data_IF_444907295733
#
_entry.id   IF_444907295733
#
_cell.length_a   1.000
_cell.length_b   1.000
_cell.length_c   1.000
_cell.angle_alpha   90.00
_cell.angle_beta   90.00
_cell.angle_gamma   90.00
#
_symmetry.space_group_name_H-M   'P 1'
#
loop_
_entity.id
_entity.type
_entity.pdbx_description
1 polymer ?
#
# COMPACT_ATOMS: atom_id res chain seq x y z
N UNK A 1 -3.47 39.78 10.93
CA UNK A 1 -4.52 38.53 10.90
C UNK A 1 -4.75 38.60 9.39
N UNK A 2 -4.30 37.57 8.65
CA UNK A 2 -4.62 37.03 7.15
C UNK A 2 -5.45 35.98 7.32
N UNK A 3 -6.49 35.84 7.17
CA UNK A 3 -7.11 34.83 7.21
C UNK A 3 -7.13 34.07 6.07
N UNK A 4 -6.40 32.53 6.28
CA UNK A 4 -6.58 31.61 4.97
C UNK A 4 -7.36 31.10 4.84
N UNK A 5 -8.47 31.28 3.62
CA UNK A 5 -9.37 30.27 3.05
C UNK A 5 -8.96 29.42 2.87
N UNK A 6 -9.24 27.96 3.78
CA UNK A 6 -9.61 27.03 3.54
C UNK A 6 -10.76 26.03 2.19
N UNK A 7 -9.81 25.37 1.45
CA UNK A 7 -10.96 25.02 -0.01
C UNK A 7 -12.08 24.28 0.34
N UNK A 8 -13.26 24.36 -0.60
CA UNK A 8 -14.05 23.51 0.62
C UNK A 8 -14.13 21.85 -0.36
N UNK A 9 -14.26 20.80 1.28
CA UNK A 9 -13.60 19.69 0.97
C UNK A 9 -14.42 18.98 -0.18
N UNK A 10 -14.09 18.31 -1.04
CA UNK A 10 -14.45 17.94 -2.33
C UNK A 10 -15.66 17.25 -1.58
N UNK A 11 -16.87 16.85 -2.37
CA UNK A 11 -18.20 17.00 -2.57
C UNK A 11 -18.27 14.96 -2.04
N UNK A 12 -17.53 14.19 -2.50
CA UNK A 12 -17.43 13.20 -2.08
C UNK A 12 -17.08 12.50 -0.53
N UNK A 13 -16.25 13.29 0.50
CA UNK A 13 -16.10 13.28 2.17
C UNK A 13 -17.43 13.34 2.15
N UNK A 14 -18.33 14.46 2.12
CA UNK A 14 -19.48 14.67 2.48
C UNK A 14 -20.65 13.17 2.28
N UNK A 15 -20.58 12.82 1.15
CA UNK A 15 -21.62 11.80 0.87
C UNK A 15 -20.76 10.63 1.30
N UNK A 16 -19.77 10.06 1.64
CA UNK A 16 -19.41 8.93 2.10
C UNK A 16 -19.86 8.87 4.10
N UNK A 17 -19.68 9.70 4.62
CA UNK A 17 -20.16 10.40 5.85
C UNK A 17 -21.34 10.36 6.07
N UNK A 18 -22.70 10.80 4.77
CA UNK A 18 -23.71 10.71 4.69
C UNK A 18 -24.03 9.43 4.86
N UNK A 19 -23.48 8.50 3.79
CA UNK A 19 -24.07 7.43 4.01
C UNK A 19 -24.00 6.70 5.04
N UNK A 20 -22.80 6.38 5.74
CA UNK A 20 -22.78 5.85 6.68
C UNK A 20 -23.33 6.56 8.37
N UNK A 21 -23.77 7.70 8.48
CA UNK A 21 -24.59 8.48 9.14
C UNK A 21 -25.67 7.65 9.08
N UNK A 22 -26.36 7.60 7.64
CA UNK A 22 -27.56 7.25 7.59
C UNK A 22 -28.25 5.50 7.52
N UNK A 23 -26.77 4.87 7.35
CA UNK A 23 -26.78 3.76 8.10
C UNK A 23 -26.93 3.23 9.51
N UNK A 24 -26.46 4.34 10.33
CA UNK A 24 -26.30 3.83 11.45
C UNK A 24 -27.78 4.58 11.99
N UNK A 25 -28.25 5.70 11.31
CA UNK A 25 -29.17 6.28 12.33
C UNK A 25 -30.47 5.07 11.10
N UNK A 26 -30.64 4.58 10.64
CA UNK A 26 -31.31 2.99 10.30
C UNK A 26 -31.33 2.17 11.25
N UNK A 27 -30.19 1.90 11.78
CA UNK A 27 -30.23 1.18 12.96
C UNK A 27 -30.28 1.16 13.83
N UNK A 28 -30.12 2.30 14.64
CA UNK A 28 -31.07 2.84 15.30
C UNK A 28 -32.33 3.27 16.18
N UNK A 29 -33.32 3.22 14.42
CA UNK A 29 -34.61 3.54 14.23
C UNK A 29 -35.24 1.94 14.45
N UNK A 30 -34.83 0.84 13.69
CA UNK A 30 -34.98 -0.40 13.89
C UNK A 30 -34.57 -1.06 15.46
N UNK A 31 -33.54 -0.40 16.38
CA UNK A 31 -33.16 -0.76 17.79
C UNK A 31 -34.58 -0.12 18.51
N UNK A 32 -34.94 0.95 18.15
CA UNK A 32 -35.88 2.30 19.29
C UNK A 32 -37.38 1.90 18.84
N UNK A 33 -37.58 0.98 18.16
CA UNK A 33 -38.72 0.07 17.82
C UNK A 33 -39.62 -0.13 18.89
N UNK A 34 -39.81 -0.25 20.20
CA UNK A 34 -40.39 -0.52 21.34
C UNK A 34 -40.74 0.11 22.76
N UNK A 35 -41.39 1.58 21.98
CA UNK A 35 -42.29 2.18 23.30
C UNK A 35 -43.09 2.78 23.01
N UNK A 36 -44.59 2.69 22.65
CA UNK A 36 -45.61 3.31 23.20
C UNK A 36 -46.77 2.32 23.83
N UNK A 37 -47.28 3.42 24.96
CA UNK A 37 -48.64 3.40 25.60
C UNK A 37 -49.48 2.58 25.82
N UNK A 38 -49.86 2.14 26.63
CA UNK A 38 -50.85 1.66 27.53
C UNK A 38 -52.22 2.72 27.78
N UNK A 39 -53.00 2.48 27.02
CA UNK A 39 -54.73 2.97 27.15
C UNK A 39 -55.80 1.66 27.52
N UNK A 40 -56.47 1.42 28.27
CA UNK A 40 -57.08 0.21 28.54
C UNK A 40 -58.10 -0.05 27.49
N UNK A 41 -58.18 -1.44 27.36
CA UNK A 41 -59.48 -2.61 27.55
C UNK A 41 -59.40 -3.48 28.09
N UNK A 42 -59.87 -3.99 29.10
CA UNK A 42 -60.24 -5.51 30.09
C UNK A 42 -60.73 -6.01 29.11
N UNK A 43 -60.24 -7.06 28.09
CA UNK A 43 -60.63 -8.33 27.49
C UNK A 43 -59.88 -9.51 28.10
N UNK A 44 -59.95 -10.62 28.31
CA UNK A 44 -58.35 -11.82 28.26
C UNK A 44 -57.88 -12.09 27.09
N UNK A 45 -57.20 -11.53 26.92
CA UNK A 45 -56.23 -12.03 25.41
C UNK A 45 -56.01 -13.70 26.03
N UNK A 46 -56.04 -14.07 25.03
CA UNK A 46 -55.36 -15.43 25.24
C UNK A 46 -54.15 -15.39 24.40
N UNK A 47 -53.02 -14.67 24.84
CA UNK A 47 -52.16 -15.06 24.58
C UNK A 47 -51.72 -16.22 23.51
N UNK A 48 -51.99 -16.28 22.24
CA UNK A 48 -51.21 -16.91 21.43
C UNK A 48 -49.92 -17.38 21.44
N UNK A 49 -49.21 -18.56 22.21
CA UNK A 49 -48.22 -19.14 22.35
C UNK A 49 -47.04 -17.95 21.20
N UNK A 50 -46.27 -17.38 21.21
CA UNK A 50 -45.23 -16.90 20.38
C UNK A 50 -44.71 -17.99 19.35
N UNK A 51 -45.38 -17.51 18.00
CA UNK A 51 -44.93 -17.88 16.69
C UNK A 51 -43.24 -18.38 17.19
N UNK A 52 -43.27 -20.02 17.00
CA UNK A 52 -41.68 -20.67 16.82
C UNK A 52 -41.15 -20.07 15.96
N UNK A 53 -39.47 -19.53 16.14
CA UNK A 53 -38.62 -18.83 14.69
C UNK A 53 -38.76 -19.53 13.90
N UNK A 54 -39.56 -19.39 12.69
CA UNK A 54 -39.44 -20.19 11.61
C UNK A 54 -37.75 -20.58 11.00
N UNK A 55 -37.31 -21.61 10.66
CA UNK A 55 -35.73 -21.62 10.66
C UNK A 55 -36.05 -21.08 8.97
N UNK A 56 -34.94 -20.54 8.98
CA UNK A 56 -34.29 -20.39 7.66
C UNK A 56 -34.37 -20.89 6.49
N UNK A 57 -35.42 -20.89 5.42
CA UNK A 57 -35.59 -22.64 4.12
C UNK A 57 -33.80 -22.72 3.92
N UNK A 58 -33.56 -24.08 3.68
CA UNK A 58 -32.33 -24.63 3.80
C UNK A 58 -31.55 -24.23 1.91
N UNK A 59 -30.52 -23.83 2.36
CA UNK A 59 -29.76 -23.14 0.77
C UNK A 59 -30.28 -24.00 -0.21
N UNK A 60 -30.47 -23.37 -0.99
CA UNK A 60 -30.22 -24.38 -2.98
C UNK A 60 -29.04 -24.45 -2.61
N UNK A 61 -28.99 -25.91 -3.36
CA UNK A 61 -27.30 -26.29 -3.31
C UNK A 61 -27.40 -27.20 -5.13
N UNK A 62 -26.45 -25.90 -5.53
CA UNK A 62 -26.12 -25.83 -7.09
C UNK A 62 -25.31 -27.98 -7.24
N UNK A 63 -25.56 -28.02 -8.27
CA UNK A 63 -24.76 -29.04 -8.64
C UNK A 63 -24.67 -29.49 -10.43
N UNK A 64 -23.13 -29.65 -10.55
CA UNK A 64 -22.56 -29.79 -11.64
C UNK A 64 -22.42 -30.60 -12.17
N UNK A 65 -22.72 -31.72 -12.76
CA UNK A 65 -22.04 -33.03 -13.61
C UNK A 65 -20.83 -32.87 -14.16
N UNK A 66 -19.62 -33.22 -13.72
CA UNK A 66 -18.45 -33.26 -13.98
C UNK A 66 -18.11 -33.35 -15.55
N UNK A 67 -18.88 -34.26 -16.10
CA UNK A 67 -18.64 -34.40 -17.89
C UNK A 67 -19.25 -33.13 -18.20
N UNK A 68 -19.85 -31.99 -17.65
CA UNK A 68 -20.56 -30.58 -18.63
C UNK A 68 -19.25 -29.48 -18.88
N UNK A 69 -17.95 -30.26 -18.24
CA UNK A 69 -16.77 -29.63 -18.48
C UNK A 69 -16.15 -29.80 -20.00
N UNK A 70 -16.72 -31.30 -20.21
CA UNK A 70 -16.01 -31.91 -21.16
C UNK A 70 -15.79 -31.11 -22.54
N UNK A 71 -16.28 -30.50 -23.33
CA UNK A 71 -16.55 -29.31 -24.26
C UNK A 71 -16.13 -28.08 -24.09
N UNK A 72 -15.97 -27.83 -22.33
CA UNK A 72 -16.00 -25.96 -22.20
C UNK A 72 -14.52 -26.36 -22.34
N UNK A 73 -14.11 -24.47 -22.62
CA UNK A 73 -12.70 -24.04 -22.75
C UNK A 73 -12.21 -24.17 -21.75
N UNK A 74 -10.89 -24.11 -21.06
CA UNK A 74 -10.41 -24.15 -19.58
C UNK A 74 -10.72 -22.33 -19.25
N UNK A 75 -10.65 -21.83 -18.53
CA UNK A 75 -11.11 -20.50 -18.00
C UNK A 75 -9.98 -20.18 -17.73
N UNK A 76 -9.18 -19.09 -17.92
CA UNK A 76 -7.69 -18.67 -17.39
C UNK A 76 -8.32 -18.02 -16.54
N UNK A 77 -6.99 -17.92 -15.95
CA UNK A 77 -7.05 -17.24 -14.40
C UNK A 77 -6.45 -16.08 -14.36
N UNK A 78 -7.76 -15.25 -13.52
CA UNK A 78 -7.08 -13.67 -13.13
C UNK A 78 -6.41 -13.48 -12.03
N UNK A 79 -5.60 -12.58 -12.33
CA UNK A 79 -4.80 -11.97 -11.29
C UNK A 79 -4.85 -10.35 -11.13
N UNK A 80 -4.95 -10.11 -9.75
CA UNK A 80 -4.20 -8.76 -9.80
C UNK A 80 -3.33 -8.10 -9.78
N UNK A 81 -1.89 -9.36 -9.33
CA UNK A 81 -0.81 -9.16 -9.64
C UNK A 81 -0.40 -10.43 -10.15
N UNK A 82 0.14 -10.89 -10.78
CA UNK A 82 0.33 -11.78 -11.54
C UNK A 82 1.75 -13.07 -10.50
N UNK A 83 0.82 -14.29 -10.09
CA UNK A 83 1.05 -15.01 -9.57
C UNK A 83 0.93 -14.83 -8.09
N UNK A 84 1.00 -13.61 -7.28
CA UNK A 84 0.89 -13.45 -6.41
C UNK A 84 -0.52 -12.80 -5.74
N UNK A 85 -1.11 -12.39 -6.39
CA UNK A 85 -2.45 -11.77 -5.80
C UNK A 85 -3.75 -12.24 -6.42
N UNK A 86 -4.40 -13.78 -6.41
CA UNK A 86 -5.58 -13.92 -7.41
C UNK A 86 -6.70 -12.76 -7.06
N UNK A 87 -7.27 -12.51 -8.47
CA UNK A 87 -8.82 -11.87 -8.47
C UNK A 87 -9.75 -12.93 -7.56
N UNK A 88 -10.50 -12.31 -7.19
CA UNK A 88 -11.97 -12.81 -6.08
C UNK A 88 -12.25 -13.31 -5.59
N UNK A 89 -10.67 -13.20 -4.66
CA UNK A 89 -9.99 -13.97 -3.59
C UNK A 89 -10.15 -13.28 -2.27
N UNK A 90 -9.23 -13.91 -1.19
CA UNK A 90 -8.86 -13.22 -0.06
C UNK A 90 -7.37 -12.90 0.01
N UNK A 91 -7.03 -12.36 0.07
CA UNK A 91 -4.83 -12.40 0.54
C UNK A 91 -4.74 -11.79 1.23
N UNK A 92 -4.03 -12.45 2.67
CA UNK A 92 -3.41 -11.72 3.67
C UNK A 92 -1.99 -11.18 3.80
N UNK A 93 -1.83 -10.06 4.18
CA UNK A 93 -0.81 -9.21 3.93
C UNK A 93 -0.42 -9.60 5.20
N UNK A 94 0.62 -10.42 5.49
CA UNK A 94 1.27 -10.21 7.38
C UNK A 94 2.63 -9.51 7.53
N UNK A 95 2.91 -9.67 8.65
CA UNK A 95 4.32 -9.38 8.93
C UNK A 95 4.59 -8.26 10.42
N UNK A 96 5.68 -8.49 10.82
CA UNK A 96 5.52 -7.32 12.16
C UNK A 96 5.58 -6.33 12.33
N UNK A 97 5.03 -5.80 13.52
CA UNK A 97 5.14 -4.28 13.70
C UNK A 97 5.69 -3.66 12.64
N UNK A 98 5.45 -2.14 12.80
CA UNK A 98 6.80 -1.48 12.24
C UNK A 98 7.22 -1.67 10.70
N UNK A 99 7.36 -2.87 9.73
CA UNK A 99 7.74 -3.53 8.71
C UNK A 99 7.25 -2.57 7.40
N UNK A 100 6.61 -1.56 7.57
CA UNK A 100 5.65 -0.58 6.57
C UNK A 100 4.73 -1.41 5.86
N UNK A 101 3.89 -2.18 6.14
CA UNK A 101 2.82 -3.12 5.67
C UNK A 101 1.67 -2.13 5.04
N UNK A 102 1.38 -1.35 5.62
CA UNK A 102 0.36 0.05 5.08
C UNK A 102 1.11 0.50 4.20
N UNK A 103 2.18 1.29 4.03
CA UNK A 103 2.76 1.84 2.85
C UNK A 103 3.21 0.64 2.01
N UNK A 104 3.50 -0.65 1.68
CA UNK A 104 3.71 -1.63 0.78
C UNK A 104 2.33 -1.70 0.47
N UNK A 105 1.02 -1.64 1.29
CA UNK A 105 -0.23 -1.82 0.50
C UNK A 105 -0.79 -0.57 -0.06
N UNK A 106 -0.50 0.65 0.37
CA UNK A 106 -0.51 1.75 -0.53
C UNK A 106 0.00 2.22 -1.30
N UNK A 107 0.99 1.42 -1.88
CA UNK A 107 1.87 1.39 -2.94
C UNK A 107 0.95 -0.01 -4.13
N UNK A 108 0.76 -0.69 -3.45
CA UNK A 108 -0.17 -1.75 -4.43
C UNK A 108 -1.72 -0.99 -4.82
N UNK A 109 -1.72 -0.24 -3.91
CA UNK A 109 -3.37 0.43 -4.09
C UNK A 109 -2.99 1.84 -5.23
N UNK A 110 -2.04 2.21 -4.80
CA UNK A 110 -1.65 3.30 -6.19
C UNK A 110 -1.58 2.49 -7.29
N UNK A 111 -0.61 1.74 -7.58
CA UNK A 111 -0.26 0.87 -8.41
C UNK A 111 -1.21 0.54 -9.65
N UNK A 112 -2.37 -0.26 -8.70
CA UNK A 112 -3.65 -0.77 -9.91
C UNK A 112 -4.37 0.25 -10.17
N UNK A 113 -4.84 1.64 -9.24
CA UNK A 113 -5.61 2.73 -9.57
C UNK A 113 -4.96 3.35 -11.23
N UNK A 114 -3.58 3.27 -11.06
CA UNK A 114 -2.88 3.27 -12.30
C UNK A 114 -2.71 2.72 -13.60
N UNK A 115 -3.05 1.39 -13.32
CA UNK A 115 -2.13 -0.06 -14.10
C UNK A 115 -0.72 0.49 -14.37
N UNK A 116 0.11 0.87 -13.26
CA UNK A 116 1.34 0.52 -13.09
C UNK A 116 2.27 -0.72 -12.66
N UNK A 117 3.02 -1.36 -12.56
CA UNK A 117 3.96 -2.31 -12.10
C UNK A 117 4.15 -2.14 -10.50
N UNK A 118 3.45 -2.77 -9.95
CA UNK A 118 4.02 -2.69 -8.13
C UNK A 118 5.15 -3.91 -7.77
N UNK A 119 6.39 -3.03 -7.82
CA UNK A 119 7.24 -3.67 -7.63
C UNK A 119 7.71 -4.39 -8.45
N UNK A 120 7.80 -4.04 -9.73
CA UNK A 120 7.95 -4.44 -10.88
C UNK A 120 7.06 -5.82 -11.86
N UNK A 121 6.26 -6.26 -10.73
CA UNK A 121 5.09 -6.89 -11.27
C UNK A 121 3.97 -6.32 -11.70
N UNK A 122 3.55 -6.86 -12.95
CA UNK A 122 2.40 -6.35 -13.60
C UNK A 122 1.26 -6.39 -12.74
N UNK A 123 0.21 -5.22 -12.94
CA UNK A 123 -1.09 -5.54 -11.75
C UNK A 123 -2.14 -5.40 -13.26
N UNK A 124 -3.65 -5.48 -12.58
CA UNK A 124 -4.66 -5.35 -13.26
C UNK A 124 -4.71 -3.98 -13.16
N UNK A 125 -5.20 -2.94 -13.84
CA UNK A 125 -5.44 -1.89 -13.77
C UNK A 125 -7.25 -2.02 -13.40
N UNK A 126 -7.59 -0.81 -12.32
CA UNK A 126 -8.85 -0.68 -11.50
C UNK A 126 -9.27 0.03 -10.80
N UNK A 127 -10.30 -0.05 -10.07
CA UNK A 127 -10.98 1.41 -9.04
C UNK A 127 -9.92 0.60 -7.79
N UNK A 128 -9.98 1.40 -6.85
CA UNK A 128 -9.29 0.67 -5.28
C UNK A 128 -9.85 1.65 -4.57
N UNK A 129 -10.56 0.62 -3.17
CA UNK A 129 -11.16 1.28 -2.22
C UNK A 129 -10.35 0.52 -0.97
N UNK A 130 -9.64 1.82 -0.19
CA UNK A 130 -8.41 1.48 0.79
C UNK A 130 -9.08 2.23 2.50
N UNK A 131 -9.64 1.05 3.19
CA UNK A 131 -9.72 1.33 4.16
C UNK A 131 -8.91 1.45 5.12
N UNK A 132 -8.46 2.28 5.51
CA UNK A 132 -7.49 2.67 6.98
C UNK A 132 -7.73 2.98 7.99
N UNK A 133 -7.53 2.16 9.33
CA UNK A 133 -8.35 2.06 10.71
C UNK A 133 -6.78 2.65 11.66
N UNK A 134 -5.56 2.38 11.11
CA UNK A 134 -4.72 2.99 11.63
C UNK A 134 -4.17 4.17 11.01
N UNK A 135 -4.56 4.75 10.09
CA UNK A 135 -3.69 6.13 9.26
C UNK A 135 -4.68 7.29 8.84
N UNK A 136 -4.90 8.26 9.56
CA UNK A 136 -5.76 9.44 9.49
C UNK A 136 -5.51 9.88 7.86
N UNK A 137 -6.17 10.89 7.05
CA UNK A 137 -6.07 11.45 5.86
C UNK A 137 -4.40 12.03 5.67
N UNK A 138 -3.96 12.78 6.53
CA UNK A 138 -2.91 13.89 6.55
C UNK A 138 -1.67 12.54 6.30
N UNK A 139 -1.85 11.69 7.20
CA UNK A 139 -0.54 10.37 6.90
C UNK A 139 -0.67 9.70 5.43
N UNK A 140 -1.59 9.52 5.12
CA UNK A 140 -2.21 8.50 3.52
C UNK A 140 -1.62 9.75 2.43
N UNK A 141 -2.05 11.30 2.80
CA UNK A 141 -1.71 12.12 1.68
C UNK A 141 0.03 12.07 1.57
N UNK A 142 0.74 12.41 2.67
CA UNK A 142 2.32 12.28 3.15
C UNK A 142 2.53 11.19 2.38
N UNK A 143 2.20 9.89 2.88
CA UNK A 143 2.73 8.67 2.06
C UNK A 143 2.27 8.37 0.85
N UNK A 144 1.47 9.01 0.23
CA UNK A 144 0.99 9.34 -1.45
C UNK A 144 1.59 9.83 -2.20
N UNK A 145 2.12 11.17 -1.56
CA UNK A 145 3.34 12.11 -2.17
C UNK A 145 4.44 11.39 -2.15
N UNK A 146 4.90 10.48 -1.07
CA UNK A 146 6.15 9.98 -1.17
C UNK A 146 6.45 8.99 -2.37
N UNK A 147 5.48 7.94 -2.62
CA UNK A 147 5.11 6.97 -3.48
C UNK A 147 4.78 7.59 -4.65
N UNK A 148 4.46 8.44 -4.95
CA UNK A 148 4.16 9.13 -6.30
C UNK A 148 5.04 10.09 -6.92
N UNK A 149 5.75 10.25 -5.90
CA UNK A 149 6.99 11.43 -6.56
C UNK A 149 6.15 12.81 -6.62
N UNK A 150 5.16 12.89 -5.70
CA UNK A 150 4.44 14.31 -5.81
C UNK A 150 3.46 14.94 -6.93
N UNK A 151 3.52 13.53 -7.63
CA UNK A 151 2.37 13.43 -8.61
C UNK A 151 1.37 12.60 -8.19
N UNK A 152 0.09 13.36 -7.49
CA UNK A 152 -1.36 12.89 -7.28
C UNK A 152 -2.45 12.45 -7.96
N UNK A 153 -2.18 13.47 -9.48
CA UNK A 153 -3.43 14.19 -10.37
C UNK A 153 -3.84 12.54 -11.30
N UNK A 154 -2.73 11.56 -11.10
CA UNK A 154 -3.67 10.25 -11.97
C UNK A 154 -4.46 9.04 -10.47
N UNK A 155 -4.75 9.99 -9.85
CA UNK A 155 -5.01 8.84 -8.40
C UNK A 155 -6.52 8.75 -8.51
N UNK A 156 -7.56 9.24 -9.16
CA UNK A 156 -8.75 9.44 -9.41
C UNK A 156 -9.12 8.01 -9.08
N UNK A 157 -8.79 6.84 -9.67
CA UNK A 157 -9.40 5.75 -9.50
C UNK A 157 -9.27 4.88 -8.14
N UNK A 158 -8.38 5.81 -7.02
CA UNK A 158 -8.25 5.61 -6.01
C UNK A 158 -9.12 5.88 -5.08
N UNK A 159 -9.67 4.96 -3.95
CA UNK A 159 -10.70 5.84 -3.12
C UNK A 159 -10.24 5.60 -1.55
N UNK A 160 -9.57 6.67 -0.91
CA UNK A 160 -9.43 6.26 0.61
C UNK A 160 -10.53 6.87 1.63
N UNK A 161 -10.64 5.55 2.63
CA UNK A 161 -11.69 5.76 3.81
C UNK A 161 -10.67 5.74 4.98
N UNK A 162 -10.67 6.57 5.34
CA UNK A 162 -9.35 6.83 6.92
C UNK A 162 -10.27 6.90 7.96
N UNK A 163 -10.51 5.68 8.18
CA UNK A 163 -11.57 5.31 9.34
C UNK A 163 -10.78 4.98 10.75
N UNK A 164 -9.38 5.77 11.39
CA UNK A 164 -8.49 6.02 12.17
C UNK A 164 -9.67 6.71 13.49
N UNK A 165 -9.21 6.42 14.45
CA UNK A 165 -9.85 6.28 15.98
C UNK A 165 -11.77 6.62 15.90
N UNK A 166 -12.32 5.32 14.94
CA UNK A 166 -13.45 5.12 15.09
C UNK A 166 -13.75 3.82 15.44
N UNK A 167 -14.72 3.33 15.42
CA UNK A 167 -15.03 1.78 15.50
C UNK A 167 -14.96 1.05 13.92
N UNK A 168 -14.17 0.65 13.82
CA UNK A 168 -14.14 -0.74 12.53
C UNK A 168 -13.85 -1.79 12.30
N UNK A 169 -15.20 -2.51 13.26
CA UNK A 169 -15.26 -3.84 13.09
C UNK A 169 -16.46 -4.11 12.36
N UNK A 170 -15.92 -5.02 11.36
CA UNK A 170 -17.26 -5.38 10.60
C UNK A 170 -18.06 -6.65 10.82
N UNK A 171 -17.31 -7.31 11.72
CA UNK A 171 -18.13 -8.69 12.33
C UNK A 171 -17.81 -9.08 13.46
N UNK A 172 -18.88 -9.49 14.19
CA UNK A 172 -19.05 -9.70 15.72
C UNK A 172 -19.80 -11.25 16.46
N UNK A 173 -19.54 -11.47 17.05
CA UNK A 173 -20.15 -13.05 17.63
C UNK A 173 -21.47 -12.69 18.08
N UNK A 174 -22.37 -13.42 17.99
CA UNK A 174 -23.68 -13.12 18.08
C UNK A 174 -23.37 -14.56 19.79
N UNK A 175 -24.41 -14.27 20.49
CA UNK A 175 -24.79 -15.51 21.44
C UNK A 175 -24.13 -16.73 21.24
N UNK A 176 -24.64 -17.56 20.52
CA UNK A 176 -24.17 -18.61 20.51
C UNK A 176 -22.76 -18.66 19.18
N UNK A 177 -22.22 -17.75 19.67
CA UNK A 177 -20.64 -17.67 18.81
C UNK A 177 -20.06 -17.49 17.35
N UNK A 178 -21.45 -17.22 16.61
CA UNK A 178 -21.67 -17.03 15.10
C UNK A 178 -21.21 -16.04 14.62
N UNK A 179 -20.30 -15.61 14.05
CA UNK A 179 -20.29 -13.98 13.36
C UNK A 179 -21.40 -13.54 12.73
N UNK A 180 -21.43 -12.28 13.01
CA UNK A 180 -22.53 -11.80 12.18
C UNK A 180 -22.38 -10.20 11.37
N UNK A 181 -22.08 -10.51 10.29
CA UNK A 181 -22.06 -8.57 9.65
C UNK A 181 -22.73 -7.74 10.68
N UNK A 182 -21.93 -6.58 11.05
CA UNK A 182 -22.29 -5.03 11.18
C UNK A 182 -22.59 -4.32 10.37
N UNK A 183 -23.22 -3.21 11.01
CA UNK A 183 -23.77 -2.19 9.84
C UNK A 183 -22.51 -2.21 8.96
N UNK A 184 -21.61 -1.04 9.54
CA UNK A 184 -19.89 -1.04 8.90
C UNK A 184 -19.97 -2.14 7.53
N UNK A 185 -20.09 -3.20 8.11
CA UNK A 185 -19.84 -4.49 7.11
C UNK A 185 -20.90 -4.04 5.61
N UNK A 186 -21.83 -3.64 6.26
CA UNK A 186 -23.19 -3.68 5.24
C UNK A 186 -23.08 -2.36 4.39
N UNK A 187 -22.32 -1.25 5.17
CA UNK A 187 -22.51 0.36 4.45
C UNK A 187 -21.10 -0.02 3.41
N UNK A 188 -19.87 -0.92 3.80
CA UNK A 188 -18.50 -1.14 2.70
C UNK A 188 -19.07 -1.98 1.83
N UNK A 189 -19.97 -3.31 2.00
CA UNK A 189 -20.73 -3.87 0.68
C UNK A 189 -21.15 -2.66 -0.29
N UNK A 190 -22.21 -1.86 0.25
CA UNK A 190 -22.45 -0.79 -0.49
C UNK A 190 -21.74 -0.14 -1.44
N UNK A 191 -20.43 0.60 -0.77
CA UNK A 191 -19.47 1.14 -1.29
C UNK A 191 -18.76 0.09 -2.48
N UNK A 192 -18.44 -1.27 -2.43
CA UNK A 192 -17.88 -1.82 -3.08
C UNK A 192 -19.11 -2.02 -4.55
N UNK A 193 -20.53 -2.22 -4.07
CA UNK A 193 -21.48 -2.53 -5.24
C UNK A 193 -21.44 -0.68 -6.01
N UNK A 194 -21.65 0.04 -5.14
CA UNK A 194 -21.22 0.97 -6.39
C UNK A 194 -20.40 1.49 -6.77
N UNK A 195 -19.27 1.64 -6.20
CA UNK A 195 -17.90 1.62 -7.22
C UNK A 195 -17.05 0.74 -7.79
N UNK A 196 -17.63 -0.31 -7.55
CA UNK A 196 -17.05 -2.11 -8.58
C UNK A 196 -15.63 -2.10 -8.56
N UNK A 197 -14.78 -1.94 -7.38
CA UNK A 197 -13.58 -1.71 -7.19
C UNK A 197 -12.70 -2.94 -7.95
N UNK A 198 -11.90 -2.94 -8.64
CA UNK A 198 -11.05 -3.93 -8.57
C UNK A 198 -9.83 -4.61 -7.51
N UNK A 199 -10.00 -3.80 -6.52
CA UNK A 199 -9.39 -4.13 -5.08
C UNK A 199 -9.72 -3.66 -4.23
N UNK A 200 -10.14 -4.11 -3.03
CA UNK A 200 -10.27 -3.61 -1.32
C UNK A 200 -9.32 -4.12 -0.73
N UNK A 201 -8.49 -3.06 -0.26
CA UNK A 201 -7.22 -2.92 1.17
C UNK A 201 -8.45 -2.93 2.49
N UNK A 202 -7.98 -3.78 3.50
CA UNK A 202 -8.50 -3.36 4.56
C UNK A 202 -7.26 -3.76 5.33
N UNK A 203 -7.18 -2.37 6.44
CA UNK A 203 -5.74 -2.04 7.28
C UNK A 203 -6.07 -1.42 8.27
N UNK A 204 -6.14 -2.15 9.71
CA UNK A 204 -5.49 -3.77 9.67
C UNK A 204 -6.97 -5.01 9.94
N UNK A 205 -6.46 -6.30 10.17
CA UNK A 205 -7.46 -7.08 10.36
C UNK A 205 -8.12 -6.94 12.10
N UNK A 206 -7.22 -6.41 13.18
CA UNK A 206 -6.70 -6.11 14.22
C UNK A 206 -7.78 -5.34 14.62
N UNK A 207 -8.38 -4.36 14.02
CA UNK A 207 -9.51 -3.24 14.08
C UNK A 207 -10.60 -3.54 13.72
N UNK A 208 -10.46 -4.67 12.53
CA UNK A 208 -12.13 -4.83 11.95
C UNK A 208 -12.77 -5.93 12.07
N UNK A 209 -11.90 -7.25 12.75
CA UNK A 209 -12.12 -8.19 13.57
C UNK A 209 -13.00 -8.38 15.00
N UNK A 210 -14.07 -8.56 15.06
CA UNK A 210 -14.44 -8.23 16.74
C UNK A 210 -14.86 -9.58 17.31
N UNK A 211 -14.41 -10.98 16.68
CA UNK A 211 -14.37 -12.65 17.35
C UNK A 211 -13.26 -12.44 17.79
N UNK A 212 -12.71 -13.54 18.24
CA UNK A 212 -11.81 -14.65 19.51
C UNK A 212 -10.81 -14.63 18.43
N UNK A 213 -9.97 -14.72 17.96
CA UNK A 213 -8.35 -14.31 17.04
C UNK A 213 -8.09 -16.08 17.40
N UNK A 214 -8.07 -17.03 18.69
CA UNK A 214 -7.99 -18.35 18.49
C UNK A 214 -8.94 -19.32 17.70
N UNK A 215 -9.99 -18.67 17.66
CA UNK A 215 -11.09 -19.54 17.60
C UNK A 215 -11.41 -19.88 15.81
N UNK A 216 -11.07 -21.40 15.48
CA UNK A 216 -10.51 -21.24 14.13
C UNK A 216 -11.91 -21.22 13.57
N UNK A 217 -13.43 -21.54 14.10
CA UNK A 217 -14.57 -21.60 13.19
C UNK A 217 -14.78 -19.85 13.43
N UNK A 218 -14.43 -18.72 13.83
CA UNK A 218 -15.12 -17.95 13.86
C UNK A 218 -13.73 -16.94 12.70
N UNK A 219 -12.68 -17.05 12.85
CA UNK A 219 -11.81 -17.36 11.65
C UNK A 219 -11.78 -17.21 10.33
N UNK A 220 -12.55 -18.49 9.88
CA UNK A 220 -12.78 -19.11 8.62
C UNK A 220 -14.39 -18.61 8.49
N UNK A 221 -15.49 -17.89 9.40
CA UNK A 221 -16.41 -17.32 8.93
C UNK A 221 -16.08 -16.06 8.59
N UNK A 222 -15.14 -15.28 9.13
CA UNK A 222 -14.95 -13.37 8.77
C UNK A 222 -14.23 -14.00 7.53
N UNK A 223 -13.16 -15.20 7.32
CA UNK A 223 -12.62 -14.73 5.72
C UNK A 223 -13.81 -15.22 4.94
N UNK A 224 -14.45 -16.11 5.00
CA UNK A 224 -15.53 -16.43 4.02
C UNK A 224 -17.06 -15.13 4.15
N UNK A 225 -17.01 -14.18 4.78
CA UNK A 225 -17.67 -13.26 4.52
C UNK A 225 -17.20 -12.03 3.66
N UNK A 226 -15.72 -12.43 3.71
CA UNK A 226 -15.00 -11.43 2.79
C UNK A 226 -14.59 -12.08 1.56
N UNK A 227 -14.25 -13.19 1.76
CA UNK A 227 -14.67 -13.66 0.05
C UNK A 227 -16.15 -13.97 -0.59
N UNK A 228 -17.27 -14.16 0.18
CA UNK A 228 -18.66 -13.90 -0.37
C UNK A 228 -18.62 -11.92 -0.88
N UNK A 229 -17.75 -11.36 -0.34
CA UNK A 229 -18.01 -9.87 -1.02
C UNK A 229 -17.16 -10.05 -2.33
N UNK A 230 -15.86 -10.55 -2.08
CA UNK A 230 -15.13 -10.82 -3.06
C UNK A 230 -15.95 -11.57 -4.59
N UNK A 231 -16.39 -12.84 -4.21
CA UNK A 231 -16.93 -13.37 -5.26
C UNK A 231 -17.98 -12.60 -6.00
N UNK A 232 -19.06 -12.11 -4.98
CA UNK A 232 -20.29 -11.06 -5.39
C UNK A 232 -20.17 -10.27 -6.00
N UNK A 233 -19.22 -9.43 -5.67
CA UNK A 233 -19.10 -7.93 -6.50
C UNK A 233 -17.65 -8.21 -7.82
N UNK A 234 -17.60 -9.31 -7.78
CA UNK A 234 -15.70 -9.96 -8.68
C UNK A 234 -14.55 -8.24 -8.26
N UNK A 235 -14.33 -8.83 -7.40
CA UNK A 235 -13.61 -7.60 -6.34
C UNK A 235 -12.31 -8.56 -6.08
N UNK A 236 -11.30 -7.95 -5.67
CA UNK A 236 -10.42 -8.85 -4.52
C UNK A 236 -9.85 -8.03 -3.51
N UNK A 237 -9.61 -9.00 -2.31
CA UNK A 237 -9.22 -8.48 -0.93
C UNK A 237 -7.93 -8.79 -0.79
N UNK A 238 -7.32 -7.02 -0.15
CA UNK A 238 -5.99 -7.39 0.91
C UNK A 238 -6.23 -7.18 2.11
N UNK A 239 -6.08 -7.74 2.76
CA UNK A 239 -6.16 -7.83 4.60
C UNK A 239 -4.57 -7.67 5.15
N UNK A 240 -4.69 -7.01 5.69
CA UNK A 240 -3.39 -6.34 6.43
C UNK A 240 -3.40 -7.26 7.76
N UNK A 241 -2.30 -8.28 8.29
CA UNK A 241 -2.82 -8.22 9.62
C UNK A 241 -1.11 -8.56 10.15
N UNK A 242 -0.86 -8.65 11.81
CA UNK A 242 -0.20 -8.48 12.53
C UNK A 242 0.10 -9.96 12.43
N UNK A 243 1.36 -11.19 12.77
CA UNK A 243 1.72 -12.08 13.55
C UNK A 243 1.65 -12.23 14.75
N UNK A 244 1.34 -13.52 15.10
CA UNK A 244 1.07 -13.53 16.60
C UNK A 244 2.53 -13.96 17.18
N UNK A 245 2.93 -13.57 18.37
CA UNK A 245 4.19 -14.07 18.77
C UNK A 245 4.92 -15.15 18.77
N UNK A 246 4.15 -16.00 19.08
CA UNK A 246 4.47 -17.33 18.22
C UNK A 246 4.83 -17.75 17.05
N UNK A 247 3.98 -16.81 16.07
CA UNK A 247 4.47 -16.71 14.90
C UNK A 247 6.05 -15.49 14.65
N UNK A 248 6.06 -14.96 15.23
CA UNK A 248 6.94 -14.12 15.11
C UNK A 248 8.74 -15.05 15.81
N UNK A 249 8.46 -15.86 16.77
CA UNK A 249 9.41 -16.13 17.26
C UNK A 249 9.96 -17.73 16.63
N UNK A 250 9.09 -18.29 15.57
CA UNK A 250 9.20 -19.37 14.89
C UNK A 250 9.76 -18.81 13.21
N UNK A 251 9.75 -17.53 13.13
CA UNK A 251 10.04 -17.22 11.46
C UNK A 251 9.19 -17.36 10.77
N UNK A 252 7.79 -18.28 11.17
CA UNK A 252 6.62 -18.62 10.20
C UNK A 252 5.41 -17.25 10.18
N UNK A 253 5.75 -16.40 10.66
CA UNK A 253 5.11 -15.06 10.33
C UNK A 253 3.33 -15.48 10.75
N UNK A 254 3.40 -16.28 11.17
CA UNK A 254 1.61 -17.59 11.52
C UNK A 254 1.16 -15.98 12.45
N UNK A 255 0.22 -15.98 11.96
CA UNK A 255 -1.06 -14.88 13.12
C UNK A 255 -1.69 -16.06 14.06
N UNK A 256 -2.10 -15.56 15.46
CA UNK A 256 -2.26 -16.28 16.53
C UNK A 256 -3.06 -17.86 16.45
N UNK A 257 -4.23 -17.70 15.30
CA UNK A 257 -3.95 -19.00 15.11
C UNK A 257 -4.15 -19.74 13.19
N UNK A 258 -3.59 -21.11 13.13
CA UNK A 258 -3.09 -21.49 11.71
C UNK A 258 -4.54 -21.45 10.98
N UNK A 259 -5.68 -21.51 11.30
CA UNK A 259 -6.84 -20.72 10.95
C UNK A 259 -6.83 -19.77 9.71
N UNK A 260 -6.04 -18.52 10.15
CA UNK A 260 -5.61 -17.67 9.24
C UNK A 260 -5.40 -17.84 8.09
N UNK A 261 -4.32 -18.54 7.82
CA UNK A 261 -2.94 -19.18 7.16
C UNK A 261 -4.03 -19.91 6.34
N UNK A 262 -5.05 -21.22 7.14
CA UNK A 262 -5.51 -22.00 6.04
C UNK A 262 -6.73 -21.18 5.37
N UNK A 263 -7.61 -20.76 5.83
CA UNK A 263 -8.85 -19.53 5.59
C UNK A 263 -8.49 -19.08 3.79
N UNK A 264 -7.18 -18.71 3.76
CA UNK A 264 -7.22 -18.09 2.57
C UNK A 264 -6.45 -18.12 1.50
N UNK A 265 -6.51 -17.93 0.32
CA UNK A 265 -5.80 -18.66 -1.02
C UNK A 265 -4.47 -17.85 -1.73
N UNK A 266 -3.98 -16.88 -1.03
CA UNK A 266 -2.49 -16.33 -1.04
C UNK A 266 -2.08 -16.06 0.45
N UNK A 267 -0.94 -15.94 0.62
CA UNK A 267 -0.76 -15.05 1.63
C UNK A 267 0.61 -15.04 1.81
N UNK A 268 1.13 -13.59 1.99
CA UNK A 268 2.05 -12.77 1.53
C UNK A 268 3.06 -12.68 3.06
N UNK A 269 4.17 -12.28 3.13
CA UNK A 269 4.48 -11.98 4.49
C UNK A 269 5.73 -10.70 4.26
N UNK A 270 5.54 -9.95 4.94
CA UNK A 270 6.54 -8.65 5.00
C UNK A 270 7.52 -8.83 6.39
N UNK A 271 8.81 -9.03 6.12
CA UNK A 271 9.45 -8.77 7.44
C UNK A 271 10.86 -7.72 7.24
N UNK A 272 11.53 -7.24 7.88
CA UNK A 272 12.83 -7.41 8.12
C UNK A 272 13.94 -8.49 8.22
N UNK A 273 14.58 -7.65 7.09
CA UNK A 273 15.88 -9.16 7.04
C UNK A 273 16.49 -9.18 8.07
N UNK A 274 17.06 -10.17 8.91
CA UNK A 274 17.74 -10.19 10.00
C UNK A 274 19.20 -10.92 9.49
N UNK A 275 20.66 -9.98 10.24
CA UNK A 275 21.41 -10.16 10.15
C UNK A 275 21.99 -11.39 10.11
N UNK A 276 23.04 -11.45 9.34
CA UNK A 276 23.77 -12.83 9.47
C UNK A 276 24.51 -12.44 10.24
N UNK A 277 24.89 -13.24 11.50
CA UNK A 277 26.09 -13.77 11.96
C UNK A 277 27.01 -13.07 11.80
N UNK A 278 27.38 -11.92 12.84
CA UNK A 278 28.70 -10.81 12.32
C UNK A 278 28.45 -9.75 11.27
N UNK A 279 27.05 -9.33 10.51
CA UNK A 279 27.22 -8.63 9.86
C UNK A 279 26.07 -7.79 11.01
N UNK A 280 26.03 -6.38 10.53
CA UNK A 280 25.09 -5.21 11.04
C UNK A 280 24.19 -5.23 10.71
N UNK A 281 23.00 -4.82 11.76
CA UNK A 281 21.55 -4.63 11.09
C UNK A 281 21.13 -3.68 10.53
N UNK A 282 21.01 -3.97 9.19
CA UNK A 282 20.40 -3.41 8.12
C UNK A 282 18.68 -2.94 8.49
N UNK A 283 18.47 -1.81 8.65
CA UNK A 283 17.22 -1.48 9.46
C UNK A 283 16.30 -1.20 8.08
N UNK A 284 16.85 -0.59 6.89
CA UNK A 284 16.06 -0.23 5.77
C UNK A 284 15.64 -1.43 4.71
N UNK A 285 16.55 -3.04 5.00
CA UNK A 285 16.02 -3.94 4.28
C UNK A 285 14.82 -4.91 4.81
N UNK A 286 14.26 -5.41 3.51
CA UNK A 286 12.99 -5.58 3.75
C UNK A 286 13.15 -7.08 2.79
N UNK A 287 12.06 -7.92 3.51
CA UNK A 287 11.81 -8.96 2.10
C UNK A 287 10.29 -9.20 1.94
N UNK A 288 10.25 -9.61 0.94
CA UNK A 288 8.52 -9.80 0.76
C UNK A 288 8.47 -11.19 0.18
N UNK A 289 7.90 -12.18 0.93
CA UNK A 289 7.71 -13.84 0.75
C UNK A 289 6.39 -14.02 0.35
N UNK A 290 6.63 -14.93 -0.65
CA UNK A 290 4.95 -15.36 -1.24
C UNK A 290 4.88 -16.83 -0.29
N UNK A 291 4.65 -17.09 0.99
CA UNK A 291 4.37 -18.18 1.83
C UNK A 291 3.17 -18.75 1.65
N UNK A 292 2.28 -18.78 1.00
CA UNK A 292 1.02 -19.75 0.51
C UNK A 292 0.42 -18.81 -0.68
N UNK A 293 0.15 -19.91 -2.02
CA UNK A 293 -0.31 -19.85 -3.28
C UNK A 293 -1.01 -21.03 -3.06
N UNK A 294 -2.27 -20.68 -3.52
CA UNK A 294 -3.09 -21.68 -4.05
C UNK A 294 -2.85 -22.66 -5.35
N UNK A 295 -2.60 -21.52 -6.29
CA UNK A 295 -2.30 -21.43 -7.38
C UNK A 295 -1.23 -21.46 -8.09
N UNK A 296 -0.37 -20.57 -7.42
CA UNK A 296 1.10 -20.92 -8.00
C UNK A 296 2.32 -21.37 -7.24
N UNK A 297 3.81 -21.30 -7.93
CA UNK A 297 4.76 -21.94 -6.67
C UNK A 297 4.25 -21.12 -5.44
N UNK A 298 4.88 -21.42 -4.23
CA UNK A 298 5.00 -20.97 -2.94
C UNK A 298 6.30 -20.92 -3.14
N UNK A 299 6.90 -19.90 -2.09
CA UNK A 299 9.04 -19.68 -1.92
C UNK A 299 9.18 -18.63 -2.71
N UNK A 300 8.49 -17.58 -4.01
CA UNK A 300 9.25 -16.48 -3.97
C UNK A 300 9.06 -15.75 -3.08
N UNK A 301 10.61 -15.07 -3.61
CA UNK A 301 10.55 -13.24 -2.64
C UNK A 301 11.01 -12.58 -3.57
N UNK A 302 11.37 -11.68 -2.93
CA UNK A 302 11.56 -9.97 -3.33
C UNK A 302 12.35 -9.39 -2.20
N UNK A 303 13.87 -9.20 -2.64
CA UNK A 303 14.08 -8.32 -1.65
C UNK A 303 13.98 -6.50 -1.99
N UNK A 304 13.90 -6.01 -0.58
CA UNK A 304 13.25 -4.61 -0.87
C UNK A 304 14.18 -3.98 0.26
N UNK A 305 13.90 -2.39 -0.50
CA UNK A 305 14.53 -1.61 0.81
C UNK A 305 13.80 -0.30 0.48
N UNK A 306 13.42 -0.28 2.07
CA UNK A 306 12.95 1.43 2.59
C UNK A 306 13.98 2.69 2.15
N UNK A 307 13.48 3.63 1.10
CA UNK A 307 14.05 4.71 0.64
C UNK A 307 13.29 6.06 0.21
N UNK A 308 13.30 6.61 1.10
CA UNK A 308 12.68 8.34 0.43
C UNK A 308 11.23 8.07 0.87
N UNK A 309 10.60 7.25 1.47
CA UNK A 309 8.94 7.22 1.95
C UNK A 309 8.16 5.85 0.81
N UNK A 310 9.33 4.98 0.20
CA UNK A 310 8.74 4.33 -0.52
C UNK A 310 9.85 3.04 -0.52
N UNK A 311 8.91 1.59 -0.81
CA UNK A 311 9.64 0.64 -1.07
C UNK A 311 10.40 0.07 -2.51
N UNK A 312 11.80 -0.19 -2.93
CA UNK A 312 12.67 0.01 -4.36
C UNK A 312 13.17 -1.59 -4.19
N UNK A 313 13.65 -1.44 -5.02
CA UNK A 313 14.45 -2.92 -5.16
C UNK A 313 16.52 -2.38 -4.79
N UNK A 314 16.83 -3.33 -4.07
CA UNK A 314 17.99 -3.52 -3.54
C UNK A 314 19.19 -2.95 -4.77
N UNK A 315 18.96 -3.66 -5.97
CA UNK A 315 19.69 -3.16 -7.03
C UNK A 315 19.31 -1.78 -7.94
N UNK A 316 18.03 -1.33 -7.29
CA UNK A 316 17.94 0.13 -7.91
C UNK A 316 18.33 1.19 -7.31
N UNK A 317 18.58 0.97 -5.56
CA UNK A 317 19.72 1.64 -5.06
C UNK A 317 21.49 1.59 -5.00
N UNK A 318 21.60 0.25 -5.11
CA UNK A 318 22.97 0.20 -5.37
C UNK A 318 23.66 -0.64 -6.97
N UNK A 319 22.88 -0.51 -7.75
CA UNK A 319 23.30 -1.46 -9.03
C UNK A 319 23.80 -0.23 -10.00
N UNK A 320 24.14 -0.25 -11.06
CA UNK A 320 25.19 0.42 -11.74
C UNK A 320 24.32 1.23 -12.80
N UNK A 321 22.91 1.33 -12.70
CA UNK A 321 21.79 2.54 -12.60
C UNK A 321 22.46 3.24 -11.74
N UNK A 322 22.01 3.38 -10.54
CA UNK A 322 22.01 3.48 -9.74
C UNK A 322 23.10 4.66 -8.85
N UNK A 323 24.58 4.43 -9.16
CA UNK A 323 25.59 4.18 -9.12
C UNK A 323 25.96 5.65 -9.93
N UNK A 324 25.29 5.44 -11.38
CA UNK A 324 25.36 6.58 -12.57
C UNK A 324 24.69 7.61 -12.13
N UNK A 325 23.50 7.58 -11.79
CA UNK A 325 22.17 8.60 -10.99
C UNK A 325 23.03 9.29 -10.29
N UNK A 326 24.06 8.62 -9.09
CA UNK A 326 24.24 9.35 -7.95
C UNK A 326 26.05 10.11 -8.51
N UNK A 327 26.55 9.60 -9.81
CA UNK A 327 27.61 10.07 -10.54
C UNK A 327 26.88 11.23 -10.64
N UNK A 328 26.00 11.25 -11.72
CA UNK A 328 25.37 12.32 -12.38
C UNK A 328 24.84 13.54 -11.38
N UNK A 329 24.47 13.01 -10.31
CA UNK A 329 23.74 14.31 -8.96
C UNK A 329 25.21 14.92 -8.24
N UNK A 330 26.23 14.35 -8.41
CA UNK A 330 27.62 14.73 -7.81
C UNK A 330 28.27 15.74 -8.76
N UNK A 331 28.10 15.20 -10.04
CA UNK A 331 28.43 15.60 -11.15
C UNK A 331 28.08 17.18 -11.10
N UNK A 332 26.55 17.15 -11.17
CA UNK A 332 25.69 18.68 -11.63
C UNK A 332 26.31 19.39 -10.26
N UNK A 333 26.26 19.01 -9.12
CA UNK A 333 26.58 19.72 -7.84
C UNK A 333 27.74 20.58 -7.67
N UNK A 334 28.95 19.58 -8.86
CA UNK A 334 30.08 19.78 -8.81
C UNK A 334 30.02 20.72 -9.65
N UNK A 335 29.70 21.09 -11.07
CA UNK A 335 29.44 22.19 -11.77
C UNK A 335 28.62 23.22 -11.17
N UNK A 336 27.65 23.44 -10.69
CA UNK A 336 26.91 24.32 -9.87
C UNK A 336 28.03 24.95 -8.97
N UNK A 337 28.79 24.20 -8.13
CA UNK A 337 29.71 24.87 -7.45
C UNK A 337 30.81 25.85 -8.32
N UNK A 338 31.16 25.11 -9.47
CA UNK A 338 32.17 25.75 -10.24
C UNK A 338 31.37 27.05 -10.50
N UNK A 339 29.97 27.16 -11.18
CA UNK A 339 29.56 28.11 -11.55
C UNK A 339 29.80 29.44 -10.39
N UNK A 340 28.71 29.04 -9.49
CA UNK A 340 29.01 29.59 -8.30
C UNK A 340 30.17 30.70 -8.15
N UNK A 341 31.72 29.59 -8.20
CA UNK A 341 32.63 30.17 -7.80
C UNK A 341 32.98 31.02 -8.71
N UNK A 342 32.75 31.39 -9.83
CA UNK A 342 32.97 31.76 -11.00
C UNK A 342 31.79 32.91 -11.55
N UNK A 343 31.11 33.21 -10.97
CA UNK A 343 30.02 34.47 -10.37
C UNK A 343 28.87 33.73 -11.62
N UNK A 344 28.68 32.93 -12.22
CA UNK A 344 27.90 32.41 -13.14
C UNK A 344 26.64 32.14 -13.17
N UNK A 345 25.36 32.81 -13.02
CA UNK A 345 24.06 32.68 -12.66
C UNK A 345 23.39 31.00 -13.63
N UNK A 346 23.12 30.37 -12.98
CA UNK A 346 22.49 29.34 -13.75
C UNK A 346 20.89 29.12 -13.69
N UNK A 347 20.33 28.97 -14.47
CA UNK A 347 18.67 28.73 -15.14
C UNK A 347 18.14 27.55 -14.84
N UNK A 348 17.36 27.37 -14.17
CA UNK A 348 16.54 25.81 -14.28
C UNK A 348 15.58 26.30 -15.72
N UNK A 349 15.27 27.02 -16.39
CA UNK A 349 14.62 26.91 -17.49
C UNK A 349 15.43 27.11 -18.79
N UNK A 350 14.86 26.48 -20.18
CA UNK A 350 15.53 26.62 -20.99
C UNK A 350 15.94 28.01 -21.84
N UNK A 351 17.10 27.95 -22.18
CA UNK A 351 17.51 29.27 -22.09
C UNK A 351 18.95 29.45 -22.68
N UNK A 352 19.61 30.68 -22.40
CA UNK A 352 21.35 30.82 -22.90
C UNK A 352 22.17 30.29 -21.70
N UNK A 353 21.54 30.31 -20.31
CA UNK A 353 21.95 29.83 -19.05
C UNK A 353 21.40 28.26 -18.32
N UNK A 354 20.85 27.41 -19.40
CA UNK A 354 20.17 26.46 -18.79
C UNK A 354 20.93 25.58 -18.05
N UNK A 355 21.15 25.38 -16.87
CA UNK A 355 22.15 24.55 -16.33
C UNK A 355 22.82 23.01 -17.20
N UNK A 356 21.74 22.59 -17.33
CA UNK A 356 22.24 21.36 -18.09
C UNK A 356 23.33 21.24 -19.13
N UNK A 357 22.72 22.37 -20.20
CA UNK A 357 23.52 22.89 -21.71
C UNK A 357 24.81 23.62 -21.25
N UNK A 358 24.92 24.39 -20.20
CA UNK A 358 25.95 24.95 -19.97
C UNK A 358 26.90 23.86 -19.26
N UNK A 359 26.67 22.71 -18.00
CA UNK A 359 27.52 21.90 -17.25
C UNK A 359 27.98 20.88 -17.99
N UNK A 360 27.15 20.21 -19.16
CA UNK A 360 28.02 19.67 -20.05
C UNK A 360 29.16 19.74 -20.98
N UNK A 361 29.62 20.69 -20.89
CA UNK A 361 30.29 21.43 -21.28
C UNK A 361 31.67 21.61 -20.45
N UNK A 362 31.11 21.57 -19.19
CA UNK A 362 32.36 21.36 -18.07
C UNK A 362 32.90 20.03 -17.75
N UNK A 363 34.10 20.48 -17.92
CA UNK A 363 35.52 19.20 -16.95
C UNK A 363 34.65 17.87 -16.02
N UNK A 364 33.99 19.48 -15.10
CA UNK A 364 32.97 18.69 -13.58
C UNK A 364 32.48 17.64 -14.21
N UNK A 365 31.29 17.54 -15.47
CA UNK A 365 30.48 16.86 -15.71
C UNK A 365 30.71 15.31 -16.14
N UNK A 366 31.71 15.30 -16.66
CA UNK A 366 32.06 13.60 -16.41
C UNK A 366 31.59 13.31 -17.61
N UNK A 367 31.59 14.08 -18.81
CA UNK A 367 31.19 13.61 -19.70
C UNK A 367 29.51 12.93 -20.18
N UNK A 368 28.61 13.68 -18.87
CA UNK A 368 27.36 13.66 -18.66
C UNK A 368 26.60 14.34 -19.76
N UNK A 369 25.31 14.03 -20.59
CA UNK A 369 24.83 14.30 -21.21
C UNK A 369 23.67 15.37 -20.21
N UNK A 370 23.29 16.14 -21.27
CA UNK A 370 22.31 17.53 -21.34
C UNK A 370 21.35 16.76 -20.42
N UNK A 371 20.45 15.72 -20.97
CA UNK A 371 19.64 15.29 -20.45
C UNK A 371 19.61 14.29 -19.55
N UNK A 372 20.65 13.51 -19.17
CA UNK A 372 21.54 13.02 -17.67
C UNK A 372 21.38 14.08 -16.39
N UNK A 373 22.05 15.14 -17.09
CA UNK A 373 22.43 16.09 -16.49
C UNK A 373 20.88 16.97 -15.65
N UNK A 374 20.07 16.95 -16.49
CA UNK A 374 18.59 17.62 -16.86
C UNK A 374 17.69 16.48 -15.40
N UNK A 375 17.69 15.28 -15.70
CA UNK A 375 17.24 14.31 -14.90
C UNK A 375 17.98 14.39 -13.29
N UNK A 376 19.10 15.30 -13.08
CA UNK A 376 20.00 15.17 -11.65
C UNK A 376 19.28 15.81 -11.51
N UNK A 377 19.12 17.76 -12.05
CA UNK A 377 18.53 18.88 -11.28
C UNK A 377 17.37 18.34 -11.18
N UNK A 378 16.45 17.89 -11.81
CA UNK A 378 15.02 17.46 -11.16
C UNK A 378 15.28 16.38 -10.08
N UNK A 379 15.96 15.53 -9.93
CA UNK A 379 16.05 14.73 -8.19
C UNK A 379 17.17 15.42 -7.64
N UNK A 380 17.88 16.83 -7.62
CA UNK A 380 18.53 18.17 -6.46
C UNK A 380 17.30 18.59 -6.02
N UNK A 381 16.40 19.12 -7.44
CA UNK A 381 15.38 19.77 -6.59
C UNK A 381 14.47 18.89 -5.57
N UNK A 382 14.16 17.61 -5.93
CA UNK A 382 12.90 17.04 -5.17
C UNK A 382 13.68 16.70 -3.65
N UNK A 383 14.87 16.57 -3.75
CA UNK A 383 15.59 16.41 -2.46
C UNK A 383 15.90 17.41 -1.44
N UNK A 384 15.59 18.90 -2.00
CA UNK A 384 16.18 20.12 -1.66
C UNK A 384 17.43 20.25 -1.20
N UNK A 385 18.49 19.65 -2.34
CA UNK A 385 19.73 19.81 -2.38
C UNK A 385 20.38 20.95 -3.30
N UNK A 386 19.56 21.44 -4.18
CA UNK A 386 19.36 22.64 -4.53
C UNK A 386 17.82 23.48 -4.92
N UNK A 387 17.77 24.61 -5.06
CA UNK A 387 16.76 25.28 -4.71
C UNK A 387 16.57 26.72 -5.80
N UNK A 388 14.81 26.86 -6.33
CA UNK A 388 15.05 27.66 -7.21
C UNK A 388 14.94 29.04 -6.04
N UNK A 389 15.93 30.16 -6.87
CA UNK A 389 15.85 31.62 -6.44
C UNK A 389 15.50 32.48 -7.11
N UNK A 390 14.54 34.01 -6.70
CA UNK A 390 14.83 34.57 -7.71
C UNK A 390 15.66 35.94 -7.25
N UNK A 391 16.48 36.19 -8.47
CA UNK A 391 17.01 37.05 -8.42
C UNK A 391 17.37 38.49 -8.86
N UNK A 392 17.81 39.47 -8.83
CA UNK A 392 17.47 40.95 -9.05
C UNK A 392 16.50 41.99 -8.94
N UNK A 393 16.31 42.91 -9.72
CA UNK A 393 15.74 44.29 -9.28
C UNK A 393 13.98 43.64 -9.85
N UNK A 394 12.73 44.38 -9.04
CA UNK A 394 11.48 44.02 -9.22
C UNK A 394 11.14 43.89 -10.97
N UNK A 395 11.76 44.65 -11.39
CA UNK A 395 11.62 44.65 -13.09
C UNK A 395 12.09 43.36 -13.78
N UNK A 396 13.46 42.97 -13.20
CA UNK A 396 14.14 41.89 -14.39
C UNK A 396 13.82 40.54 -13.13
N UNK A 397 13.22 40.27 -12.68
CA UNK A 397 13.48 39.08 -11.57
C UNK A 397 14.25 37.98 -12.69
N UNK A 398 14.71 37.29 -12.20
CA UNK A 398 15.29 36.02 -12.49
C UNK A 398 15.70 34.82 -12.34
N UNK A 399 15.25 33.60 -12.37
CA UNK A 399 14.81 32.36 -11.41
C UNK A 399 16.64 31.65 -12.28
N UNK A 400 17.17 31.52 -10.60
CA UNK A 400 17.87 30.60 -10.84
C UNK A 400 18.15 29.52 -9.64
N UNK A 401 19.49 28.70 -10.13
CA UNK A 401 19.66 27.64 -9.06
C UNK A 401 20.53 27.95 -8.06
N UNK A 402 20.37 27.50 -6.80
CA UNK A 402 21.64 27.83 -5.74
C UNK A 402 21.49 26.33 -4.80
N UNK A 403 22.43 26.10 -4.24
CA UNK A 403 22.71 25.26 -3.57
C UNK A 403 22.09 25.35 -2.01
N UNK A 404 21.04 24.84 -1.43
CA UNK A 404 21.16 24.59 -0.20
C UNK A 404 21.54 24.46 0.71
N UNK A 405 21.95 25.65 1.66
CA UNK A 405 23.03 25.78 2.63
C UNK A 405 22.34 24.55 4.17
N UNK A 406 23.26 24.03 4.22
CA UNK A 406 23.11 22.72 5.54
C UNK A 406 22.33 21.50 4.95
N UNK A 407 22.75 20.69 4.13
CA UNK A 407 22.22 19.80 3.69
C UNK A 407 24.06 19.01 3.63
N UNK A 408 24.17 18.42 4.69
CA UNK A 408 25.45 17.81 4.46
C UNK A 408 25.97 17.00 3.16
N UNK A 409 27.08 17.31 2.67
CA UNK A 409 26.96 16.56 1.62
C UNK A 409 27.68 14.95 1.67
N UNK A 410 27.23 13.82 0.94
CA UNK A 410 27.91 12.88 1.18
C UNK A 410 29.27 12.97 0.57
N UNK A 411 30.41 13.28 0.57
CA UNK A 411 31.12 13.83 -0.44
C UNK A 411 33.04 14.31 0.29
N UNK A 412 32.52 15.03 1.60
CA UNK A 412 33.61 15.00 2.72
C UNK A 412 34.16 13.70 3.50
N UNK A 413 32.68 13.13 3.80
CA UNK A 413 33.39 11.70 4.49
C UNK A 413 32.73 10.51 4.11
N UNK A 414 32.60 10.03 3.02
CA UNK A 414 32.15 9.18 2.03
C UNK A 414 32.49 7.77 2.99
N UNK A 415 33.66 8.15 3.78
CA UNK A 415 33.93 6.45 4.54
C UNK A 415 32.65 6.15 5.79
N UNK A 416 31.71 7.02 5.97
CA UNK A 416 31.21 6.45 7.24
C UNK A 416 29.62 6.08 7.06
N UNK A 417 29.37 6.06 5.68
CA UNK A 417 27.77 5.78 5.21
C UNK A 417 27.54 4.69 4.71
N UNK A 418 28.51 3.92 4.10
CA UNK A 418 28.55 2.88 2.94
C UNK A 418 29.29 1.86 3.29
N UNK A 419 29.27 0.54 3.75
CA UNK A 419 29.98 -0.48 3.91
C UNK A 419 30.72 -0.88 2.90
N UNK A 420 32.47 -0.79 2.44
CA UNK A 420 32.96 -1.05 1.68
C UNK A 420 32.54 -2.41 0.70
N UNK A 421 32.40 -2.48 -0.49
CA UNK A 421 32.01 -3.31 -1.51
C UNK A 421 32.96 -4.41 -1.22
N UNK A 422 32.45 -5.85 -1.05
CA UNK A 422 32.88 -6.80 -0.71
C UNK A 422 34.07 -7.61 -1.75
N UNK A 423 35.01 -7.51 -2.26
CA UNK A 423 35.87 -7.51 -2.96
C UNK A 423 36.10 -9.69 -3.53
N UNK A 424 35.24 -10.21 -2.65
CA UNK A 424 35.07 -11.12 -2.76
C UNK A 424 34.28 -11.51 -3.75
N UNK A 425 34.10 -11.62 -5.27
CA UNK A 425 33.47 -12.33 -6.32
C UNK A 425 34.16 -12.09 -7.51
N UNK A 426 35.52 -12.30 -8.00
CA UNK A 426 36.43 -12.71 -9.01
C UNK A 426 37.47 -14.06 -8.67
N UNK A 427 37.01 -14.77 -8.83
CA UNK A 427 37.87 -16.30 -9.18
C UNK A 427 36.57 -17.54 -8.92
N UNK A 428 36.00 -17.48 -10.05
CA UNK A 428 35.76 -18.58 -9.99
C UNK A 428 35.67 -19.16 -11.81
N UNK A 429 36.91 -20.07 -11.64
CA UNK A 429 37.46 -20.38 -12.92
C UNK A 429 37.11 -21.60 -13.30
N UNK A 430 36.26 -22.33 -13.90
CA UNK A 430 35.86 -23.80 -14.38
C UNK A 430 36.54 -24.25 -15.02
N UNK A 431 37.95 -24.73 -14.66
CA UNK A 431 38.72 -25.68 -15.13
C UNK A 431 40.01 -26.33 -14.07
N UNK A 432 39.20 -26.95 -13.36
CA UNK A 432 40.59 -28.54 -12.79
C UNK A 432 39.36 -29.52 -12.03
N UNK A 433 38.82 -30.21 -13.15
CA UNK A 433 38.11 -31.83 -12.27
C UNK A 433 38.73 -33.20 -13.75
N UNK A 434 39.30 -32.93 -13.71
CA UNK A 434 40.32 -34.31 -14.65
C UNK A 434 41.16 -34.92 -13.98
N UNK A 435 40.64 -35.87 -12.99
CA UNK A 435 41.28 -36.63 -12.45
C UNK A 435 40.96 -37.49 -11.17
#
# INVERSE_FOLDING_TARGET
MIGASVPPANGNHAKIAQIVADASAAAEREAGGVRSSAAGNDQPFFDAPPAEPQEPPAPLIETIVASAFADREIPERHWLVEDWIPCRNVTLLAGDGGTGKSLLALDLAAAVSRGKRWLRLPTARGRVVYVSCEDEADELHRRLQALTLGFLGDLDDLTLIPWAGRDAILATPSRNGVLRPTPLFNALSTIIERDSPALVVIDTLADVYGGEENSRVQTRQFITMLRGLALKHDTTIVLLSHPSVAGMANGTGASGSTAWNNSVRSRLYFERVKPVEGEREDHDARRLTRNKANYARTGASLALRYSAGRFVFEDDVFGPAAERERDDDAAFLSCMRRAHNVGQSMSPALGRNYAPNVFRQMQEARGASADRLARAMERLLQRRAIQIIETGPPSKRRKELAITDGVGFPGSDAASFYPPSNPLRSSFDPREDEG
#
